data_IF_322925595075
#
_entry.id   IF_322925595075
#
_cell.length_a   1.000
_cell.length_b   1.000
_cell.length_c   1.000
_cell.angle_alpha   90.00
_cell.angle_beta   90.00
_cell.angle_gamma   90.00
#
_symmetry.space_group_name_H-M   'P 1'
#
loop_
_entity.id
_entity.type
_entity.pdbx_description
1 polymer ?
#
# COMPACT_ATOMS: atom_id res chain seq x y z
N UNK A 1 -34.72 -48.77 -5.60
CA UNK A 1 -33.95 -48.69 -4.35
C UNK A 1 -35.25 -47.07 -4.05
N UNK A 2 -36.04 -47.52 -2.85
CA UNK A 2 -37.36 -46.82 -2.49
C UNK A 2 -37.09 -44.99 -2.39
N UNK A 3 -38.09 -44.74 -3.11
CA UNK A 3 -38.56 -43.40 -2.75
C UNK A 3 -38.40 -42.85 -1.07
N UNK A 4 -38.21 -43.93 -0.47
CA UNK A 4 -37.84 -43.39 0.69
C UNK A 4 -36.60 -43.08 1.17
N UNK A 5 -35.04 -44.19 0.90
CA UNK A 5 -34.60 -44.23 0.92
C UNK A 5 -33.82 -43.07 0.56
N UNK A 6 -34.51 -42.49 -0.85
CA UNK A 6 -33.71 -41.26 -1.42
C UNK A 6 -33.69 -39.82 -0.72
N UNK A 7 -35.47 -40.21 -0.21
CA UNK A 7 -35.72 -38.79 0.51
C UNK A 7 -34.88 -38.70 1.66
N UNK A 8 -34.86 -39.71 2.86
CA UNK A 8 -34.03 -39.62 3.85
C UNK A 8 -32.51 -39.72 3.94
N UNK A 9 -31.70 -39.90 2.77
CA UNK A 9 -30.56 -39.82 2.36
C UNK A 9 -30.43 -38.43 2.00
N UNK A 10 -31.26 -38.02 1.00
CA UNK A 10 -31.26 -36.21 0.42
C UNK A 10 -31.47 -35.38 1.83
N UNK A 11 -32.49 -35.71 2.98
CA UNK A 11 -32.27 -35.59 4.17
C UNK A 11 -31.68 -34.99 4.70
N UNK A 12 -30.71 -36.07 4.91
CA UNK A 12 -29.34 -36.50 5.49
C UNK A 12 -28.43 -35.41 4.97
N UNK A 13 -27.93 -35.57 4.02
CA UNK A 13 -27.26 -34.98 3.25
C UNK A 13 -27.36 -33.19 3.73
N UNK A 14 -28.68 -32.70 3.44
CA UNK A 14 -28.98 -31.79 3.88
C UNK A 14 -28.92 -30.73 5.22
N UNK A 15 -29.17 -31.59 6.01
CA UNK A 15 -28.73 -31.62 7.52
C UNK A 15 -27.23 -31.44 7.84
N UNK A 16 -26.53 -32.13 7.05
CA UNK A 16 -24.94 -32.52 7.45
C UNK A 16 -24.52 -30.77 7.01
N UNK A 17 -24.94 -30.35 5.33
CA UNK A 17 -24.56 -29.63 4.90
C UNK A 17 -24.79 -28.04 5.93
N UNK A 18 -25.98 -27.84 6.32
CA UNK A 18 -26.35 -26.74 6.95
C UNK A 18 -25.47 -27.10 8.45
N UNK A 19 -25.54 -28.03 9.12
CA UNK A 19 -24.54 -28.10 10.01
C UNK A 19 -23.46 -27.61 10.05
N UNK A 20 -22.76 -28.12 8.96
CA UNK A 20 -21.46 -27.44 8.39
C UNK A 20 -21.31 -25.76 8.14
N UNK A 21 -22.50 -25.33 7.53
CA UNK A 21 -22.50 -24.29 7.29
C UNK A 21 -22.82 -23.17 8.35
N UNK A 22 -23.58 -23.82 9.51
CA UNK A 22 -23.81 -23.13 10.76
C UNK A 22 -22.59 -23.05 11.72
N UNK A 23 -21.84 -23.94 11.61
CA UNK A 23 -20.59 -24.22 12.33
C UNK A 23 -19.58 -23.27 11.54
N UNK A 24 -19.56 -23.59 10.38
CA UNK A 24 -18.76 -22.09 9.95
C UNK A 24 -18.87 -21.00 9.99
N UNK A 25 -20.06 -20.13 9.57
CA UNK A 25 -20.90 -19.54 10.40
C UNK A 25 -20.17 -18.49 11.71
N UNK A 26 -20.54 -19.73 12.45
CA UNK A 26 -20.37 -19.55 13.89
C UNK A 26 -18.75 -19.65 14.07
N UNK A 27 -17.73 -19.94 13.56
CA UNK A 27 -16.08 -19.76 13.57
C UNK A 27 -16.17 -18.40 12.77
N UNK A 28 -16.29 -17.58 12.20
CA UNK A 28 -16.19 -16.68 11.99
C UNK A 28 -16.45 -15.41 13.09
N UNK A 29 -15.17 -14.56 13.33
CA UNK A 29 -15.53 -13.47 13.72
C UNK A 29 -17.04 -12.53 14.04
N UNK A 30 -17.42 -12.46 15.26
CA UNK A 30 -18.65 -10.87 15.10
C UNK A 30 -17.80 -9.76 14.29
N UNK A 31 -18.75 -8.78 14.31
CA UNK A 31 -18.58 -7.32 13.64
C UNK A 31 -17.52 -6.99 14.59
N UNK A 32 -16.40 -6.61 14.24
CA UNK A 32 -15.58 -5.78 14.99
C UNK A 32 -16.18 -4.68 15.36
N UNK A 33 -16.19 -3.99 16.62
CA UNK A 33 -16.48 -2.32 16.70
C UNK A 33 -15.37 -1.92 16.58
N UNK A 34 -15.30 -0.78 15.36
CA UNK A 34 -13.76 0.13 14.94
C UNK A 34 -13.25 0.08 16.12
N UNK A 35 -12.36 -0.32 16.91
CA UNK A 35 -11.43 0.19 18.00
C UNK A 35 -10.55 1.12 17.99
N UNK A 36 -10.51 2.50 18.78
CA UNK A 36 -10.19 3.60 19.00
C UNK A 36 -8.46 2.93 18.84
N UNK A 37 -7.89 3.41 17.41
CA UNK A 37 -6.61 2.56 17.32
C UNK A 37 -5.63 3.55 18.30
N UNK A 38 -5.12 3.20 19.40
CA UNK A 38 -4.02 4.12 20.53
C UNK A 38 -3.36 5.08 19.89
N UNK A 39 -3.19 6.25 19.92
CA UNK A 39 -2.10 7.28 19.26
C UNK A 39 -0.96 7.14 19.34
N UNK A 40 -0.15 7.03 18.23
CA UNK A 40 1.27 7.18 17.99
C UNK A 40 2.00 7.40 19.04
N UNK A 41 2.97 6.84 19.73
CA UNK A 41 3.60 7.37 20.34
C UNK A 41 4.89 8.52 20.30
N UNK A 42 4.72 9.51 21.04
CA UNK A 42 5.38 10.77 20.11
C UNK A 42 7.07 10.20 19.72
N UNK A 43 7.80 9.39 20.25
CA UNK A 43 9.15 9.17 20.41
C UNK A 43 9.08 8.34 19.23
N UNK A 44 7.79 7.58 18.59
CA UNK A 44 7.76 7.01 17.59
C UNK A 44 7.34 8.18 16.31
N UNK A 45 6.80 8.97 16.51
CA UNK A 45 6.60 9.78 15.56
C UNK A 45 7.82 11.05 15.19
N UNK A 46 8.76 11.28 16.32
CA UNK A 46 9.60 12.13 15.77
C UNK A 46 10.45 11.01 15.30
N UNK A 47 11.14 10.03 15.83
CA UNK A 47 11.75 9.27 15.02
C UNK A 47 11.66 8.87 13.70
N UNK A 48 10.29 8.83 13.10
CA UNK A 48 9.94 8.94 11.93
C UNK A 48 10.22 9.94 11.06
N UNK A 49 10.12 11.21 11.63
CA UNK A 49 10.26 12.66 11.21
C UNK A 49 11.87 12.62 11.31
N UNK A 50 12.87 12.71 12.16
CA UNK A 50 14.35 12.23 12.15
C UNK A 50 14.79 11.37 10.85
N UNK A 51 13.98 9.89 10.66
CA UNK A 51 14.63 9.62 9.60
C UNK A 51 14.31 9.98 8.16
N UNK A 52 13.07 10.86 8.16
CA UNK A 52 12.76 10.97 6.89
C UNK A 52 13.36 12.43 6.66
N UNK A 53 14.27 13.56 7.34
CA UNK A 53 14.79 14.22 7.22
C UNK A 53 15.94 14.30 5.83
N UNK A 54 15.48 15.13 5.08
CA UNK A 54 16.61 15.38 3.53
C UNK A 54 17.62 15.74 3.96
N UNK A 55 18.56 15.21 3.08
CA UNK A 55 20.07 15.63 2.86
C UNK A 55 20.18 17.22 2.58
N UNK A 56 19.17 17.73 1.66
CA UNK A 56 19.87 19.13 1.10
C UNK A 56 18.70 20.05 1.45
N UNK A 57 18.51 21.36 1.14
CA UNK A 57 17.68 21.73 1.23
C UNK A 57 16.14 22.09 0.77
N UNK A 58 16.51 21.57 -0.51
CA UNK A 58 15.28 21.46 -1.61
C UNK A 58 15.43 20.00 -2.37
N UNK A 59 15.34 18.90 -1.82
CA UNK A 59 15.12 17.21 -2.18
C UNK A 59 14.31 16.90 -3.24
N UNK A 60 15.29 16.11 -4.18
CA UNK A 60 14.81 15.59 -5.47
C UNK A 60 14.44 14.05 -5.03
N UNK A 61 13.01 14.31 -5.82
CA UNK A 61 12.13 12.81 -5.47
C UNK A 61 11.84 12.48 -7.10
N UNK A 62 12.26 11.05 -6.54
CA UNK A 62 12.24 10.28 -7.99
C UNK A 62 10.37 9.22 -7.78
N UNK A 63 9.69 9.12 -8.78
CA UNK A 63 8.60 8.20 -8.75
C UNK A 63 8.88 7.57 -9.71
N UNK A 64 9.51 6.10 -9.67
CA UNK A 64 9.46 5.14 -11.04
C UNK A 64 8.21 4.40 -10.94
N UNK A 65 7.33 4.17 -12.17
CA UNK A 65 6.85 3.21 -12.87
C UNK A 65 7.28 2.68 -13.66
N UNK A 66 6.85 1.51 -14.40
CA UNK A 66 6.62 0.50 -15.06
C UNK A 66 5.88 0.52 -16.24
N UNK A 67 6.31 0.77 -17.30
CA UNK A 67 5.44 1.60 -18.60
C UNK A 67 4.26 0.42 -19.23
N UNK A 68 4.02 -0.87 -18.54
CA UNK A 68 3.24 -1.85 -18.68
C UNK A 68 2.14 -2.33 -17.28
N UNK A 69 2.27 -1.64 -16.40
CA UNK A 69 1.44 -1.64 -15.66
C UNK A 69 2.01 -1.09 -13.79
N UNK A 70 1.78 0.22 -13.89
CA UNK A 70 2.04 0.76 -12.77
C UNK A 70 0.52 0.93 -12.01
N UNK A 71 0.44 1.09 -10.48
CA UNK A 71 -0.99 1.24 -10.33
C UNK A 71 -1.29 3.21 -9.92
N UNK A 72 -2.45 3.32 -10.22
CA UNK A 72 -2.62 5.07 -10.85
C UNK A 72 -2.79 4.96 -9.74
N UNK A 73 -3.20 4.75 -8.39
CA UNK A 73 -3.22 5.68 -7.55
C UNK A 73 -1.92 5.56 -6.82
N UNK A 74 -1.31 4.82 -6.74
CA UNK A 74 0.23 5.14 -5.84
C UNK A 74 1.34 5.48 -6.90
N UNK A 75 0.93 6.01 -8.01
CA UNK A 75 2.05 7.24 -9.13
C UNK A 75 1.27 8.27 -8.87
N UNK A 76 -0.08 8.83 -9.02
CA UNK A 76 -0.24 10.08 -9.40
C UNK A 76 -0.84 10.51 -7.92
N UNK A 77 -1.42 9.99 -6.76
CA UNK A 77 -1.63 10.67 -5.63
C UNK A 77 -0.11 11.05 -4.82
N UNK A 78 0.92 10.31 -4.85
CA UNK A 78 2.30 10.64 -4.14
C UNK A 78 2.71 12.17 -5.42
N UNK A 79 2.68 12.07 -6.34
CA UNK A 79 3.36 13.04 -7.45
C UNK A 79 2.27 14.40 -7.30
N UNK A 80 1.08 14.57 -7.50
CA UNK A 80 0.14 15.17 -7.44
C UNK A 80 0.35 16.31 -6.27
N UNK A 81 0.62 15.39 -4.78
CA UNK A 81 0.42 15.57 -2.96
C UNK A 81 1.75 16.23 -3.41
N UNK A 82 3.03 16.24 -3.85
CA UNK A 82 3.91 16.42 -3.16
C UNK A 82 4.78 17.83 -4.52
N UNK A 83 4.11 17.66 -5.87
CA UNK A 83 4.09 18.90 -6.36
C UNK A 83 3.33 19.90 -6.19
N UNK A 84 1.92 19.41 -5.65
CA UNK A 84 1.37 20.89 -4.59
C UNK A 84 1.83 21.52 -3.46
N UNK A 85 2.94 20.48 -2.66
CA UNK A 85 3.37 21.23 -1.43
C UNK A 85 4.64 21.80 -2.03
N UNK A 86 4.72 21.74 -3.32
CA UNK A 86 6.15 22.83 -3.71
C UNK A 86 7.44 22.78 -2.40
N UNK A 87 7.64 21.41 -2.12
CA UNK A 87 8.78 21.60 -0.70
C UNK A 87 9.97 20.57 -2.02
N UNK A 88 9.96 20.33 -2.55
CA UNK A 88 10.66 19.23 -2.98
C UNK A 88 10.64 19.24 -5.10
N UNK A 89 11.86 18.76 -5.81
CA UNK A 89 11.83 18.96 -7.23
C UNK A 89 11.28 17.53 -6.87
N UNK A 90 10.22 17.18 -8.29
CA UNK A 90 9.45 15.75 -8.08
C UNK A 90 9.16 15.44 -9.66
N UNK A 91 9.77 14.78 -10.18
CA UNK A 91 10.02 13.98 -10.91
C UNK A 91 9.07 12.41 -11.42
N UNK A 92 8.33 12.66 -12.14
CA UNK A 92 7.39 11.16 -12.29
C UNK A 92 8.51 10.03 -13.80
N UNK A 93 9.06 9.38 -13.50
CA UNK A 93 9.96 8.55 -14.35
C UNK A 93 8.96 7.37 -14.32
N UNK A 94 9.34 6.88 -15.73
CA UNK A 94 9.35 5.58 -16.21
C UNK A 94 10.25 4.61 -16.70
N UNK A 95 10.04 2.71 -16.70
CA UNK A 95 11.61 2.60 -16.75
C UNK A 95 12.26 2.55 -18.70
N UNK A 96 11.10 2.50 -19.47
CA UNK A 96 11.34 2.82 -21.24
C UNK A 96 10.71 4.59 -21.55
N UNK A 97 11.24 5.02 -22.77
CA UNK A 97 10.58 5.72 -23.59
C UNK A 97 9.14 5.35 -23.53
N UNK A 98 8.28 6.58 -23.77
CA UNK A 98 7.19 6.33 -23.91
C UNK A 98 6.01 6.40 -22.93
N UNK A 99 4.53 6.78 -22.57
CA UNK A 99 3.55 6.75 -21.56
C UNK A 99 3.99 5.61 -20.92
N UNK A 100 3.00 5.99 -19.47
CA UNK A 100 2.64 4.91 -18.55
C UNK A 100 1.44 4.35 -18.60
N UNK A 101 1.56 2.97 -19.07
CA UNK A 101 0.43 2.33 -18.91
C UNK A 101 -0.34 1.87 -17.04
N UNK A 102 -1.04 2.89 -16.79
CA UNK A 102 -1.18 2.97 -15.23
C UNK A 102 -2.89 2.14 -15.05
N UNK A 103 -2.85 1.19 -14.49
CA UNK A 103 -4.01 0.44 -13.64
C UNK A 103 -5.18 0.99 -12.91
N UNK A 104 -6.00 0.55 -12.99
CA UNK A 104 -7.00 0.01 -13.95
C UNK A 104 -7.30 0.94 -14.79
N UNK A 105 -6.75 2.26 -14.91
CA UNK A 105 -6.99 3.34 -15.96
C UNK A 105 -5.64 4.14 -16.34
N UNK A 106 -6.56 5.22 -17.46
CA UNK A 106 -5.26 5.78 -17.78
C UNK A 106 -3.71 5.74 -18.47
N UNK A 107 -3.46 6.50 -19.49
CA UNK A 107 -1.83 6.54 -19.98
C UNK A 107 -1.44 7.75 -19.57
N UNK A 108 -0.27 7.94 -18.95
CA UNK A 108 0.43 9.03 -18.93
C UNK A 108 1.53 9.51 -19.06
N UNK A 109 2.35 10.42 -19.63
CA UNK A 109 3.19 10.85 -20.44
C UNK A 109 4.45 10.87 -19.00
N UNK A 110 5.60 10.78 -18.25
CA UNK A 110 6.65 10.75 -17.86
C UNK A 110 7.12 12.01 -17.59
N UNK A 111 8.11 12.25 -16.82
CA UNK A 111 8.61 13.68 -16.97
C UNK A 111 9.62 12.98 -17.70
N UNK A 112 10.58 12.01 -17.59
CA UNK A 112 11.47 11.60 -18.04
C UNK A 112 12.00 9.56 -17.68
N UNK A 113 12.92 9.10 -18.24
CA UNK A 113 13.26 7.72 -18.06
C UNK A 113 14.05 7.65 -16.89
N UNK A 114 14.21 6.22 -16.17
CA UNK A 114 15.21 6.45 -15.49
C UNK A 114 16.63 6.50 -15.59
N UNK A 115 17.09 6.17 -17.27
CA UNK A 115 17.94 6.12 -17.90
C UNK A 115 18.57 7.75 -18.02
N UNK A 116 17.29 8.48 -18.57
CA UNK A 116 18.27 10.21 -18.40
C UNK A 116 17.80 10.73 -16.91
N UNK A 117 17.23 10.36 -16.36
CA UNK A 117 17.27 10.76 -15.03
C UNK A 117 18.78 10.52 -13.98
N UNK A 118 19.17 9.43 -14.36
CA UNK A 118 20.34 8.79 -13.76
C UNK A 118 21.71 9.88 -14.46
N UNK A 119 21.55 10.13 -15.76
CA UNK A 119 22.41 10.86 -17.02
C UNK A 119 22.49 12.11 -16.14
N UNK A 120 21.35 13.22 -15.86
CA UNK A 120 21.22 14.68 -15.17
C UNK A 120 21.44 14.08 -13.95
N UNK A 121 21.26 13.33 -13.34
CA UNK A 121 21.29 13.53 -11.40
C UNK A 121 22.30 12.19 -11.18
N UNK A 122 23.67 12.28 -11.45
CA UNK A 122 24.29 11.29 -11.18
C UNK A 122 24.60 11.10 -9.87
N UNK A 123 24.35 11.52 -8.76
CA UNK A 123 24.08 11.60 -7.39
C UNK A 123 22.71 10.83 -6.83
N UNK A 124 21.88 10.94 -7.88
CA UNK A 124 20.41 10.27 -7.32
C UNK A 124 19.86 11.04 -7.09
N UNK A 125 18.05 10.57 -6.31
CA UNK A 125 17.21 11.09 -5.82
C UNK A 125 17.62 11.40 -3.95
N UNK A 126 17.27 12.02 -3.17
CA UNK A 126 16.76 11.98 -2.32
C UNK A 126 15.64 10.83 -1.60
N UNK A 127 14.82 10.83 -2.19
CA UNK A 127 13.60 10.14 -2.13
C UNK A 127 13.78 9.28 -3.50
N UNK A 128 13.18 7.96 -3.22
CA UNK A 128 12.23 7.68 -4.25
C UNK A 128 11.33 6.59 -4.10
N UNK A 129 9.99 7.07 -4.87
CA UNK A 129 8.68 6.40 -4.04
C UNK A 129 8.22 5.13 -5.58
N UNK A 130 8.13 4.31 -4.76
CA UNK A 130 8.19 2.98 -5.61
C UNK A 130 5.96 2.78 -5.68
N UNK A 131 5.73 2.65 -6.60
CA UNK A 131 4.44 2.15 -6.70
C UNK A 131 4.16 1.09 -6.37
N UNK A 132 2.68 0.26 -6.54
CA UNK A 132 2.08 -0.87 -6.79
C UNK A 132 2.47 -1.51 -8.30
N UNK A 133 2.82 -2.21 -8.65
CA UNK A 133 3.02 -2.75 -10.18
C UNK A 133 2.84 -4.12 -10.18
N UNK A 134 2.41 -4.12 -11.84
CA UNK A 134 2.03 -5.48 -11.79
C UNK A 134 3.44 -6.37 -11.85
N UNK A 135 4.08 -6.67 -12.39
CA UNK A 135 5.27 -7.16 -11.88
C UNK A 135 6.08 -6.21 -10.81
N UNK A 136 6.38 -7.30 -9.56
CA UNK A 136 7.35 -6.98 -8.75
C UNK A 136 8.77 -7.14 -8.99
N UNK A 137 8.94 -8.10 -9.83
CA UNK A 137 10.32 -8.44 -9.87
C UNK A 137 11.29 -8.38 -11.27
N UNK A 138 10.47 -6.92 -11.87
CA UNK A 138 11.50 -6.20 -12.95
C UNK A 138 12.65 -5.81 -13.09
N UNK A 139 13.87 -6.67 -13.32
CA UNK A 139 15.33 -6.24 -13.49
C UNK A 139 15.56 -5.09 -13.67
N UNK A 140 14.92 -4.59 -14.20
CA UNK A 140 15.61 -2.78 -14.38
C UNK A 140 15.32 -1.99 -12.70
N UNK A 141 13.98 -2.12 -12.75
CA UNK A 141 13.53 -1.59 -11.38
C UNK A 141 14.62 -1.74 -10.43
N UNK A 142 14.72 -3.30 -10.23
CA UNK A 142 15.18 -3.84 -9.01
C UNK A 142 16.53 -3.90 -9.13
N UNK A 143 17.00 -3.58 -10.22
CA UNK A 143 19.05 -2.50 -10.09
C UNK A 143 18.74 -1.41 -9.50
N UNK A 144 17.57 -0.52 -10.31
CA UNK A 144 17.86 0.72 -10.57
C UNK A 144 17.21 1.26 -8.81
N UNK A 145 16.53 0.67 -7.96
CA UNK A 145 15.71 0.81 -7.03
C UNK A 145 17.26 0.56 -5.83
N UNK A 146 17.95 -0.15 -6.16
CA UNK A 146 19.57 -0.66 -5.18
C UNK A 146 20.31 0.48 -5.84
N UNK A 147 20.95 0.69 -6.76
CA UNK A 147 21.48 2.09 -7.10
C UNK A 147 21.02 3.28 -6.36
N UNK A 148 19.89 3.47 -6.38
CA UNK A 148 19.48 4.81 -5.68
C UNK A 148 19.67 4.63 -4.31
N UNK A 149 19.25 3.35 -3.61
CA UNK A 149 19.16 3.38 -2.24
C UNK A 149 20.83 3.50 -1.58
N UNK A 150 22.16 3.03 -2.51
CA UNK A 150 23.41 2.70 -2.30
C UNK A 150 23.93 4.15 -2.74
N UNK A 151 23.16 4.75 -3.55
CA UNK A 151 23.55 6.66 -3.40
C UNK A 151 22.84 7.33 -1.58
N UNK A 152 21.94 6.71 -1.22
CA UNK A 152 21.84 6.98 -0.35
C UNK A 152 20.33 7.40 -0.05
N UNK A 153 19.39 7.40 -1.02
CA UNK A 153 17.98 7.46 -1.52
C UNK A 153 17.00 6.81 0.16
N UNK A 154 16.27 7.72 0.20
CA UNK A 154 15.03 6.85 1.13
C UNK A 154 14.52 5.95 -0.11
N UNK A 155 13.99 5.02 0.62
CA UNK A 155 13.23 4.22 -0.14
C UNK A 155 11.95 4.19 -0.10
N UNK A 156 10.62 4.76 -0.44
CA UNK A 156 9.39 4.46 0.02
C UNK A 156 8.46 3.72 -0.72
N UNK A 157 8.13 2.29 -0.23
CA UNK A 157 7.02 1.08 -1.10
C UNK A 157 5.31 1.67 -0.70
N UNK A 158 4.85 2.16 -1.56
CA UNK A 158 3.53 2.66 -1.47
C UNK A 158 2.49 1.07 -2.05
N UNK A 159 1.46 1.11 -0.64
CA UNK A 159 0.70 -0.22 -0.97
C UNK A 159 1.68 -1.50 -1.35
N UNK A 160 0.87 -1.97 -2.26
CA UNK A 160 1.92 -3.44 -2.91
C UNK A 160 3.24 -3.12 -3.47
N UNK A 161 3.67 -1.86 -3.39
CA UNK A 161 5.03 -1.50 -3.96
C UNK A 161 6.16 -1.96 -2.90
N UNK A 162 5.44 -1.88 -1.63
CA UNK A 162 6.56 -2.79 -0.81
C UNK A 162 6.97 -3.85 -1.20
N UNK A 163 6.20 -4.79 -1.87
CA UNK A 163 6.93 -6.77 -2.66
C UNK A 163 7.96 -5.70 -3.69
N UNK A 164 8.36 -4.95 -4.04
CA UNK A 164 9.39 -4.44 -5.42
C UNK A 164 9.90 -3.97 -4.37
N UNK A 165 10.15 -3.67 -3.49
CA UNK A 165 10.75 -3.50 -2.28
C UNK A 165 11.58 -4.36 -1.71
N UNK A 166 10.90 -5.03 -1.54
CA UNK A 166 11.06 -6.34 -0.71
C UNK A 166 11.63 -7.02 -1.79
N UNK A 167 11.27 -7.60 -3.15
CA UNK A 167 12.13 -8.25 -4.02
C UNK A 167 13.71 -7.47 -4.48
N UNK A 168 13.81 -6.20 -4.25
CA UNK A 168 15.03 -5.53 -4.03
C UNK A 168 16.05 -6.27 -3.18
N UNK A 169 15.67 -6.81 -1.99
CA UNK A 169 16.44 -7.21 -0.94
C UNK A 169 16.42 -6.01 0.23
N UNK A 170 16.01 -4.89 -0.27
CA UNK A 170 15.88 -4.03 0.97
C UNK A 170 15.46 -4.24 2.08
N UNK A 171 14.05 -4.55 2.41
CA UNK A 171 13.13 -4.88 3.41
C UNK A 171 13.87 -6.01 4.57
N UNK A 172 14.88 -6.64 4.10
CA UNK A 172 15.25 -7.70 4.72
C UNK A 172 15.68 -7.65 6.06
N UNK A 173 15.13 -8.07 7.04
CA UNK A 173 15.22 -7.94 8.53
C UNK A 173 14.87 -6.43 8.78
N UNK A 174 14.30 -5.89 7.75
CA UNK A 174 13.41 -4.45 8.32
C UNK A 174 11.84 -4.79 8.89
N UNK A 175 11.79 -3.58 9.68
CA UNK A 175 10.26 -3.37 10.01
C UNK A 175 9.62 -2.67 8.70
N UNK A 176 8.28 -3.53 8.39
CA UNK A 176 7.58 -2.89 7.03
C UNK A 176 6.10 -3.37 6.98
N UNK A 177 5.23 -2.74 6.41
CA UNK A 177 4.16 -2.55 5.91
C UNK A 177 3.48 -2.77 4.93
N UNK A 178 2.34 -3.48 4.55
CA UNK A 178 1.72 -3.17 2.78
C UNK A 178 0.41 -3.11 2.87
N UNK A 179 -0.16 -3.33 1.48
CA UNK A 179 -1.65 -3.63 1.60
C UNK A 179 -1.84 -5.34 1.99
N UNK A 180 -3.31 -5.11 2.71
CA UNK A 180 -3.51 -6.24 3.58
C UNK A 180 -3.97 -7.94 2.19
N UNK A 181 -3.89 -7.30 1.12
CA UNK A 181 -3.95 -8.54 -0.22
C UNK A 181 -2.76 -9.17 -0.12
N UNK A 182 -1.57 -8.06 -0.52
CA UNK A 182 0.12 -8.75 -0.27
C UNK A 182 0.38 -9.22 0.66
N UNK A 183 0.16 -8.78 2.14
CA UNK A 183 0.66 -9.11 2.94
C UNK A 183 1.56 -10.50 3.35
N UNK A 184 0.38 -11.71 3.01
CA UNK A 184 0.93 -12.95 2.87
C UNK A 184 2.01 -13.25 1.97
N UNK A 185 1.98 -13.06 1.01
CA UNK A 185 3.27 -13.41 -0.17
C UNK A 185 4.24 -12.45 -0.09
N UNK A 186 4.50 -11.40 0.71
CA UNK A 186 5.59 -10.34 0.85
C UNK A 186 5.72 -11.44 1.93
N UNK A 187 5.61 -12.11 3.28
CA UNK A 187 6.30 -12.53 4.40
C UNK A 187 6.90 -13.95 3.88
N UNK A 188 5.63 -14.63 2.63
CA UNK A 188 6.72 -15.81 2.48
C UNK A 188 7.61 -15.84 1.63
N UNK A 189 7.72 -14.61 0.72
CA UNK A 189 8.83 -14.27 -0.26
C UNK A 189 10.01 -14.16 0.74
N UNK A 190 9.49 -13.14 1.67
CA UNK A 190 10.91 -12.46 2.68
C UNK A 190 10.22 -12.40 3.63
N UNK A 191 11.12 -13.52 4.54
CA UNK A 191 10.06 -13.95 6.03
C UNK A 191 11.08 -13.01 6.99
N UNK A 192 12.47 -12.51 6.26
CA UNK A 192 12.96 -11.92 7.54
C UNK A 192 12.33 -10.59 7.58
N UNK A 193 11.39 -10.04 7.30
CA UNK A 193 10.58 -8.86 6.97
C UNK A 193 9.68 -9.12 8.70
N UNK A 194 9.83 -7.90 9.25
CA UNK A 194 9.39 -7.70 10.67
C UNK A 194 8.15 -6.89 10.05
N UNK A 195 6.82 -7.60 9.76
CA UNK A 195 5.35 -6.96 9.90
C UNK A 195 5.13 -6.21 11.27
N UNK A 196 4.45 -5.04 10.85
CA UNK A 196 4.04 -4.37 11.63
C UNK A 196 2.78 -3.67 11.69
N UNK A 197 1.77 -4.30 12.24
CA UNK A 197 0.53 -4.24 12.26
C UNK A 197 0.11 -2.36 12.71
N UNK A 198 -1.33 -1.85 12.52
CA UNK A 198 -1.79 -1.02 13.02
C UNK A 198 -1.12 0.06 13.00
N UNK A 199 -0.34 0.44 11.64
CA UNK A 199 0.28 1.56 11.53
C UNK A 199 -0.33 1.58 9.61
N UNK A 200 -0.27 2.27 9.03
CA UNK A 200 -0.44 2.94 7.87
C UNK A 200 0.69 2.97 6.85
N UNK A 201 2.03 3.78 7.62
CA UNK A 201 2.99 3.96 7.39
C UNK A 201 3.81 3.43 8.38
N UNK A 202 5.23 2.75 7.47
CA UNK A 202 6.40 2.18 8.95
C UNK A 202 8.06 3.14 8.16
N UNK A 203 8.85 3.01 9.52
CA UNK A 203 9.67 3.69 8.55
C UNK A 203 10.94 3.07 9.64
N UNK A 204 11.88 2.11 8.52
CA UNK A 204 13.04 1.55 9.35
C UNK A 204 14.52 1.69 8.46
N UNK A 205 15.09 2.22 8.97
CA UNK A 205 16.40 3.20 8.38
C UNK A 205 15.96 3.66 6.82
N UNK A 206 16.70 3.46 5.84
CA UNK A 206 16.48 4.40 4.56
C UNK A 206 15.69 3.61 3.76
N UNK A 207 14.83 2.44 3.98
CA UNK A 207 13.43 2.40 3.60
C UNK A 207 12.16 2.76 4.65
N UNK A 208 10.86 3.61 3.91
CA UNK A 208 9.73 3.09 4.30
C UNK A 208 8.17 2.60 3.51
N UNK A 209 7.66 2.03 4.04
CA UNK A 209 6.63 1.01 3.27
C UNK A 209 5.03 1.72 4.05
N UNK A 210 4.09 1.74 3.03
CA UNK A 210 3.05 2.16 3.22
C UNK A 210 1.83 0.87 3.53
N UNK A 211 0.29 1.21 3.84
CA UNK A 211 -0.41 0.08 3.59
C UNK A 211 -1.05 0.41 2.48
N UNK A 212 -2.61 0.35 2.18
CA UNK A 212 -3.64 0.37 0.74
C UNK A 212 -3.76 2.15 0.34
N UNK A 213 -3.69 2.51 -0.85
CA UNK A 213 -4.34 3.59 -1.55
C UNK A 213 -3.96 4.76 -0.37
N UNK A 214 -5.09 5.00 0.23
CA UNK A 214 -4.87 5.93 1.07
C UNK A 214 -4.47 6.60 2.49
N UNK A 215 -3.14 5.35 2.22
CA UNK A 215 -1.93 5.64 3.07
C UNK A 215 -0.93 6.46 2.69
N UNK A 216 -1.15 6.16 1.47
CA UNK A 216 0.14 7.30 0.38
C UNK A 216 -0.30 8.76 1.39
N UNK A 217 -1.47 9.25 1.32
CA UNK A 217 -2.11 11.08 2.27
C UNK A 217 -0.91 11.11 3.32
N UNK A 218 -1.61 10.39 4.11
CA UNK A 218 -0.50 10.62 5.54
C UNK A 218 1.18 10.08 5.56
N UNK A 219 1.66 9.35 4.69
CA UNK A 219 2.97 8.95 4.34
C UNK A 219 3.37 10.50 3.44
N UNK A 220 2.95 10.78 2.86
CA UNK A 220 3.18 12.16 1.73
C UNK A 220 3.10 13.15 3.01
N UNK A 221 2.25 13.68 3.60
CA UNK A 221 1.71 14.53 4.57
C UNK A 221 3.26 14.83 5.82
N UNK A 222 3.41 13.73 6.16
CA UNK A 222 4.56 13.60 7.01
C UNK A 222 6.15 13.65 6.71
N UNK A 223 6.41 13.25 5.13
CA UNK A 223 7.26 13.47 4.17
C UNK A 223 7.40 15.03 4.04
N UNK A 224 6.36 15.99 3.36
CA UNK A 224 6.25 16.90 3.51
C UNK A 224 6.76 17.44 5.26
N UNK A 225 5.66 17.23 6.39
CA UNK A 225 6.27 17.59 7.16
C UNK A 225 8.05 17.84 7.90
N UNK A 226 8.68 16.59 7.19
CA UNK A 226 10.17 16.20 7.70
C UNK A 226 10.86 17.11 6.53
N UNK A 227 10.48 17.88 5.59
CA UNK A 227 11.42 18.17 4.04
C UNK A 227 10.77 19.78 4.78
N UNK A 228 9.73 20.36 5.33
CA UNK A 228 9.20 22.13 5.02
C UNK A 228 9.13 22.23 6.61
N UNK A 229 8.70 21.75 7.42
CA UNK A 229 7.96 21.42 8.92
C UNK A 229 6.49 21.23 9.01
N UNK A 230 5.36 21.19 10.40
CA UNK A 230 4.02 20.81 10.41
C UNK A 230 3.43 22.05 9.38
N UNK A 231 4.29 23.32 9.67
CA UNK A 231 2.90 24.50 9.42
C UNK A 231 3.10 24.43 7.90
N UNK A 232 3.76 23.83 6.61
CA UNK A 232 3.57 23.70 5.41
C UNK A 232 2.34 22.44 5.32
N UNK A 233 3.21 21.01 5.75
CA UNK A 233 2.16 19.98 5.91
C UNK A 233 0.90 20.15 6.20
N UNK A 234 0.25 20.94 7.59
CA UNK A 234 -1.23 21.51 7.81
C UNK A 234 -1.63 22.15 6.76
N UNK A 235 -0.72 22.87 6.16
CA UNK A 235 -1.58 23.99 5.22
C UNK A 235 -2.09 22.93 3.94
N UNK A 236 -1.21 21.81 3.30
CA UNK A 236 -1.51 21.05 2.42
C UNK A 236 -2.52 20.06 2.99
N UNK A 237 -2.77 19.60 3.92
CA UNK A 237 -3.62 18.80 4.87
C UNK A 237 -4.69 19.33 4.71
N UNK A 238 -5.29 20.96 4.86
CA UNK A 238 -6.13 21.51 4.83
C UNK A 238 -6.63 21.51 3.29
N UNK A 239 -6.01 21.89 2.34
CA UNK A 239 -6.15 22.19 0.89
C UNK A 239 -6.49 21.14 0.34
N UNK A 240 -6.50 20.06 0.75
CA UNK A 240 -7.07 18.31 0.66
C UNK A 240 -8.02 18.24 1.10
N UNK A 241 -8.19 18.51 1.86
CA UNK A 241 -10.06 18.45 3.06
C UNK A 241 -9.64 17.19 3.80
N UNK A 242 -8.15 17.53 4.39
CA UNK A 242 -7.89 16.64 5.62
C UNK A 242 -7.65 17.30 6.75
N UNK A 243 -8.44 16.99 7.76
CA UNK A 243 -8.02 17.70 9.46
C UNK A 243 -7.31 17.36 10.41
N UNK A 244 -6.69 15.84 9.96
CA UNK A 244 -5.91 15.18 10.42
C UNK A 244 -5.12 13.89 9.57
N UNK A 245 -3.74 13.89 9.97
CA UNK A 245 -2.54 13.00 9.53
C UNK A 245 -2.07 12.40 10.73
N UNK A 246 -2.01 11.04 10.46
CA UNK A 246 -1.13 10.00 11.53
C UNK A 246 -0.93 9.02 11.11
N UNK A 247 0.48 7.84 11.43
CA UNK A 247 0.35 6.39 11.34
C UNK A 247 -0.80 5.42 11.55
N UNK A 248 -1.89 6.13 12.39
CA UNK A 248 -2.57 4.84 13.06
C UNK A 248 -3.52 4.32 11.87
N UNK A 249 -3.85 3.00 12.10
CA UNK A 249 -4.73 2.03 10.88
C UNK A 249 -5.25 1.12 11.93
N UNK A 250 -6.03 0.64 11.62
CA UNK A 250 -6.70 -0.68 11.83
C UNK A 250 -6.67 -1.86 11.04
N UNK A 251 -5.33 -2.47 10.98
CA UNK A 251 -5.09 -3.37 10.05
C UNK A 251 -6.21 -4.48 10.42
N UNK A 252 -6.93 -4.91 11.23
CA UNK A 252 -7.39 -6.03 11.75
C UNK A 252 -9.24 -5.67 11.44
N UNK A 253 -9.58 -4.56 10.58
CA UNK A 253 -10.76 -3.82 9.89
C UNK A 253 -11.40 -4.46 8.68
N UNK A 254 -9.99 -5.08 7.83
CA UNK A 254 -10.60 -6.02 6.90
C UNK A 254 -10.27 -7.77 6.93
N UNK A 255 -11.72 -8.26 7.66
CA UNK A 255 -12.05 -9.30 7.90
C UNK A 255 -13.29 -10.01 7.69
N UNK A 256 -13.02 -10.95 6.64
CA UNK A 256 -14.55 -12.19 7.13
C UNK A 256 -15.45 -11.99 8.21
N UNK A 257 -16.22 -11.11 8.38
CA UNK A 257 -16.77 -11.15 9.86
C UNK A 257 -18.04 -12.06 9.54
N UNK A 258 -19.03 -12.50 10.43
CA UNK A 258 -20.15 -13.00 10.47
C UNK A 258 -21.31 -12.68 9.78
N UNK A 259 -21.52 -11.26 10.17
CA UNK A 259 -22.48 -10.33 9.43
C UNK A 259 -21.89 -9.54 8.16
N UNK A 260 -20.68 -9.84 7.85
CA UNK A 260 -20.76 -9.47 6.31
C UNK A 260 -20.77 -10.78 5.68
N UNK A 261 -20.57 -12.08 6.14
CA UNK A 261 -20.82 -13.41 6.06
C UNK A 261 -22.64 -13.73 5.19
N UNK A 262 -23.32 -13.00 5.66
CA UNK A 262 -24.91 -13.36 5.68
C UNK A 262 -25.25 -12.11 5.12
N UNK A 263 -24.76 -10.95 4.94
CA UNK A 263 -24.56 -9.87 3.84
C UNK A 263 -24.27 -10.30 2.74
N UNK A 264 -23.14 -11.20 2.11
CA UNK A 264 -22.82 -11.55 1.39
C UNK A 264 -23.90 -13.38 0.66
N UNK A 265 -23.76 -14.20 1.85
CA UNK A 265 -25.42 -14.56 1.43
C UNK A 265 -26.70 -14.12 1.00
N UNK A 266 -27.27 -13.54 1.70
CA UNK A 266 -28.15 -12.74 1.66
C UNK A 266 -28.33 -11.86 0.16
N UNK A 267 -27.16 -11.04 -0.22
CA UNK A 267 -27.47 -10.49 -1.48
C UNK A 267 -27.17 -11.58 -2.82
N UNK A 268 -26.32 -12.47 -2.37
CA UNK A 268 -27.00 -14.19 -3.44
C UNK A 268 -27.91 -14.24 -3.51
N UNK A 269 -28.79 -14.51 -2.73
CA UNK A 269 -30.03 -15.15 -2.55
C UNK A 269 -31.16 -14.07 -3.27
N UNK A 270 -30.39 -13.17 -3.21
CA UNK A 270 -31.58 -11.72 -3.25
C UNK A 270 -31.32 -11.34 -4.86
N UNK A 271 -30.10 -11.74 -5.63
CA UNK A 271 -29.75 -11.95 -6.90
C UNK A 271 -30.77 -13.13 -7.51
N UNK A 272 -30.79 -13.92 -7.00
CA UNK A 272 -31.70 -15.30 -7.22
C UNK A 272 -33.13 -15.04 -7.52
N UNK A 273 -33.47 -14.05 -6.79
CA UNK A 273 -34.63 -13.79 -6.55
C UNK A 273 -35.77 -12.44 -7.86
N UNK A 274 -34.39 -12.09 -8.53
CA UNK A 274 -35.04 -10.98 -9.58
C UNK A 274 -34.91 -11.20 -10.92
N UNK A 275 -35.04 -12.68 -10.97
CA UNK A 275 -35.05 -13.22 -12.19
C UNK A 275 -36.55 -14.16 -12.99
N UNK A 276 -37.16 -13.32 -12.38
CA UNK A 276 -38.48 -13.74 -12.96
C UNK A 276 -39.25 -12.65 -13.55
#
# INVERSE_FOLDING_TARGET
MSLRIVLWSALGVFLVLAAAGAAWLLSLPSASLAAVQPAIDAKEAEATLAALKPKRQRPLIAIIGVNDGTETTDYLMPYGILRRADVADVVALATRPGPVQLHPALRVEPDTTIAAFDAEHPEGADYVIVPAMMRDDDPDVLRWIRAQSAKGAMVIGVCVGATVVGASGLLDGKRATTHWYSLNELRQKHPTIRYVADRRYVVDRNVATTTGITASMPMMLTLIEAIAGRDKAEAVARDLGLDHWDARHDSGAFRFTRPFALTAIGNTLAFFNHEQ
#
